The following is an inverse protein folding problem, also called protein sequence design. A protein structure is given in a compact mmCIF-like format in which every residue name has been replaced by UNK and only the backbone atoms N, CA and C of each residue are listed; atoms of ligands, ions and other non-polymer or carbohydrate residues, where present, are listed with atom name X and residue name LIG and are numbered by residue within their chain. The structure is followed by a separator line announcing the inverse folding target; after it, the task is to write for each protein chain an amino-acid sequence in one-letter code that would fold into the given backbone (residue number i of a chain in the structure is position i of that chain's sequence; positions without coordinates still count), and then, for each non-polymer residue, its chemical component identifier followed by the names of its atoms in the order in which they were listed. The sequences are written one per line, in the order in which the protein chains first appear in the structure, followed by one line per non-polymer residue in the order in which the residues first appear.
data_IF_104712051658
#
_entry.id   IF_104712051658
#
_cell.length_a   1.000
_cell.length_b   1.000
_cell.length_c   1.000
_cell.angle_alpha   90.00
_cell.angle_beta   90.00
_cell.angle_gamma   90.00
#
_symmetry.space_group_name_H-M   'P 1'
#
loop_
_entity.id
_entity.type
_entity.pdbx_description
1 polymer ?
#
# COMPACT_ATOMS: atom_id res chain seq x y z
N UNK A 1 4.43 14.39 -26.43
CA UNK A 1 5.11 14.47 -27.01
C UNK A 1 4.99 12.51 -27.57
N UNK A 2 5.51 12.30 -28.66
CA UNK A 2 5.41 10.75 -28.79
C UNK A 2 6.61 9.73 -28.64
N UNK A 3 5.93 8.47 -28.01
CA UNK A 3 6.66 7.68 -27.52
C UNK A 3 8.25 7.29 -28.20
N UNK A 4 9.03 7.23 -27.47
CA UNK A 4 10.33 6.47 -27.73
C UNK A 4 10.58 5.15 -27.68
N UNK A 5 10.56 4.19 -28.59
CA UNK A 5 11.45 2.89 -28.95
C UNK A 5 12.56 2.78 -29.22
N UNK A 6 13.57 2.60 -28.56
CA UNK A 6 15.07 1.73 -28.99
C UNK A 6 15.43 0.43 -29.05
N UNK A 7 16.01 0.54 -30.32
CA UNK A 7 16.43 -1.46 -30.16
C UNK A 7 18.18 -1.05 -30.82
N UNK A 8 18.85 -1.30 -29.76
CA UNK A 8 20.25 -1.36 -30.57
C UNK A 8 20.41 -2.94 -30.71
N UNK A 9 21.75 -2.98 -31.39
CA UNK A 9 22.31 -4.40 -32.11
C UNK A 9 23.26 -4.25 -32.55
N UNK A 10 24.04 -5.33 -32.88
CA UNK A 10 25.39 -5.25 -32.95
C UNK A 10 26.49 -5.33 -32.05
N UNK A 11 25.81 -5.50 -31.07
CA UNK A 11 27.50 -5.63 -30.00
C UNK A 11 26.67 -6.71 -28.93
N UNK A 12 27.91 -7.55 -28.31
CA UNK A 12 27.30 -8.21 -27.57
C UNK A 12 26.26 -7.93 -26.19
N UNK A 13 25.57 -8.86 -25.47
CA UNK A 13 24.69 -8.42 -24.06
C UNK A 13 25.20 -7.34 -23.27
N UNK A 14 26.30 -7.47 -22.80
CA UNK A 14 27.00 -6.83 -21.72
C UNK A 14 27.00 -5.42 -22.35
N UNK A 15 27.62 -4.83 -23.51
CA UNK A 15 27.89 -4.15 -24.23
C UNK A 15 26.41 -3.14 -24.23
N UNK A 16 24.88 -3.80 -24.91
CA UNK A 16 23.95 -3.45 -25.41
C UNK A 16 23.31 -3.11 -24.01
N UNK A 17 23.47 -4.05 -22.99
CA UNK A 17 23.12 -3.60 -21.36
C UNK A 17 23.64 -2.32 -21.15
N UNK A 18 24.81 -2.09 -21.20
CA UNK A 18 25.73 -0.45 -20.73
C UNK A 18 25.39 0.37 -21.21
N UNK A 19 25.33 0.38 -22.81
CA UNK A 19 24.66 0.96 -23.51
C UNK A 19 23.40 1.67 -23.31
N UNK A 20 22.53 0.47 -23.47
CA UNK A 20 20.87 1.38 -22.85
C UNK A 20 20.58 1.97 -21.56
N UNK A 21 21.91 1.51 -20.42
CA UNK A 21 21.51 2.09 -19.13
C UNK A 21 22.49 3.62 -19.23
N UNK A 22 23.56 3.93 -20.42
CA UNK A 22 24.13 5.37 -20.34
C UNK A 22 23.03 6.00 -21.19
N UNK A 23 22.60 5.67 -22.05
CA UNK A 23 20.93 6.15 -23.07
C UNK A 23 20.34 6.95 -21.96
N UNK A 24 19.63 5.75 -21.14
CA UNK A 24 18.66 6.18 -20.25
C UNK A 24 19.16 7.24 -19.02
N UNK A 25 20.43 7.33 -18.69
CA UNK A 25 21.36 7.98 -17.72
C UNK A 25 21.33 9.56 -18.62
N UNK A 26 21.86 9.76 -19.60
CA UNK A 26 22.08 10.98 -20.60
C UNK A 26 20.60 11.71 -20.75
N UNK A 27 19.97 11.02 -21.41
CA UNK A 27 18.24 10.99 -21.46
C UNK A 27 17.29 11.96 -20.22
N UNK A 28 17.88 11.38 -19.32
CA UNK A 28 17.16 11.85 -17.86
C UNK A 28 16.00 12.91 -18.13
N UNK A 29 16.69 13.90 -18.28
CA UNK A 29 15.82 15.32 -18.06
C UNK A 29 14.42 15.23 -19.14
N UNK A 30 14.36 14.15 -20.12
CA UNK A 30 13.16 13.97 -21.24
C UNK A 30 12.01 13.10 -20.78
N UNK A 31 12.66 11.98 -19.79
CA UNK A 31 11.63 10.70 -19.58
C UNK A 31 11.40 11.10 -18.40
N UNK A 32 12.30 11.56 -17.56
CA UNK A 32 11.98 11.09 -15.62
C UNK A 32 11.11 12.06 -15.08
N UNK A 33 10.16 11.08 -14.41
CA UNK A 33 8.71 11.98 -14.17
C UNK A 33 9.26 13.64 -12.80
N UNK A 34 8.91 14.70 -12.90
CA UNK A 34 9.27 15.08 -11.90
C UNK A 34 8.75 14.63 -10.92
N UNK A 35 9.02 15.33 -9.16
CA UNK A 35 8.49 14.59 -8.21
C UNK A 35 7.78 16.28 -7.88
N UNK A 36 6.76 15.66 -7.82
CA UNK A 36 5.84 16.51 -7.10
C UNK A 36 5.00 16.80 -5.48
N UNK A 37 4.88 17.27 -4.72
CA UNK A 37 4.97 17.05 -3.47
C UNK A 37 3.53 18.03 -3.58
N UNK A 38 2.59 17.40 -2.83
CA UNK A 38 0.99 17.11 -2.79
C UNK A 38 0.99 18.35 -1.71
N UNK A 39 0.85 19.38 -2.03
CA UNK A 39 0.56 20.45 -1.11
C UNK A 39 -0.67 20.16 -0.49
N UNK A 40 -1.82 19.80 -0.60
CA UNK A 40 -3.14 19.43 -0.20
C UNK A 40 -3.87 19.12 1.04
N UNK A 41 -2.49 18.48 2.13
CA UNK A 41 -2.67 18.51 3.54
C UNK A 41 -1.36 18.67 3.95
N UNK A 42 -1.92 19.99 4.55
CA UNK A 42 -0.78 20.95 5.60
C UNK A 42 -0.35 19.65 6.84
N UNK A 43 1.15 19.99 6.77
CA UNK A 43 1.75 18.80 8.28
C UNK A 43 0.68 18.08 8.65
N UNK A 44 0.75 16.93 8.71
CA UNK A 44 0.10 15.57 9.84
C UNK A 44 1.30 15.85 10.90
N UNK A 45 0.54 15.67 12.10
CA UNK A 45 0.83 16.30 13.54
C UNK A 45 2.11 14.96 13.89
N UNK A 46 2.23 14.09 13.03
CA UNK A 46 2.98 13.47 13.63
C UNK A 46 4.67 13.54 12.49
N UNK A 47 4.89 14.35 11.41
CA UNK A 47 6.42 15.11 11.20
C UNK A 47 6.43 13.81 10.01
N UNK A 48 5.83 12.88 9.45
CA UNK A 48 5.82 11.75 8.71
C UNK A 48 6.09 12.55 6.87
N UNK A 49 6.88 12.52 5.90
CA UNK A 49 7.32 13.01 5.08
C UNK A 49 6.36 12.54 3.91
N UNK A 50 5.97 13.52 3.67
CA UNK A 50 4.73 14.04 2.16
C UNK A 50 5.00 12.03 1.20
N UNK A 51 3.91 11.74 1.03
CA UNK A 51 3.76 10.98 -0.49
C UNK A 51 4.09 11.83 -1.77
N UNK A 52 5.03 11.69 -2.35
CA UNK A 52 5.20 12.25 -3.52
C UNK A 52 4.83 11.72 -4.56
N UNK A 53 4.67 12.00 -5.53
CA UNK A 53 3.79 11.53 -6.82
C UNK A 53 4.68 11.88 -7.96
N UNK A 54 4.83 10.79 -9.20
CA UNK A 54 5.36 10.76 -9.85
C UNK A 54 4.67 11.88 -11.35
N UNK A 55 5.14 12.78 -11.59
CA UNK A 55 4.26 13.95 -12.84
C UNK A 55 5.23 13.27 -13.87
N UNK A 56 4.62 12.60 -15.05
CA UNK A 56 5.14 12.39 -16.28
C UNK A 56 4.15 13.43 -17.18
N UNK A 57 3.83 14.89 -17.13
CA UNK A 57 3.47 15.85 -17.92
C UNK A 57 4.18 16.23 -18.66
N UNK A 58 4.78 16.35 -19.86
CA UNK A 58 5.38 16.61 -21.13
C UNK A 58 6.78 15.99 -21.02
N UNK A 59 6.73 14.58 -20.37
CA UNK A 59 8.16 13.12 -20.61
C UNK A 59 7.34 13.10 -21.54
N UNK A 60 8.58 12.02 -22.40
CA UNK A 60 8.82 11.71 -23.32
C UNK A 60 8.46 9.99 -22.68
N UNK A 61 7.34 9.12 -22.80
CA UNK A 61 7.53 7.65 -22.55
C UNK A 61 8.33 6.66 -23.43
N UNK A 62 9.98 6.16 -22.78
CA UNK A 62 10.99 6.19 -23.19
C UNK A 62 11.42 4.14 -22.91
N UNK A 63 11.03 3.74 -23.88
CA UNK A 63 10.88 1.61 -23.85
C UNK A 63 12.26 2.13 -24.68
N UNK A 64 12.70 0.59 -24.24
CA UNK A 64 14.16 -0.21 -24.78
C UNK A 64 14.15 -1.71 -24.84
N UNK A 65 14.65 -1.97 -25.86
CA UNK A 65 14.71 -3.87 -25.92
C UNK A 65 16.13 -4.16 -27.12
N UNK A 66 16.51 -5.01 -27.09
CA UNK A 66 17.61 -5.28 -27.91
C UNK A 66 17.32 -6.11 -29.41
N UNK A 67 17.66 -6.62 -30.24
CA UNK A 67 17.44 -6.92 -31.54
C UNK A 67 17.02 -8.30 -30.95
N UNK A 68 17.82 -8.87 -30.58
CA UNK A 68 17.84 -10.09 -30.59
C UNK A 68 16.83 -10.88 -29.73
N UNK A 69 16.43 -9.81 -28.37
CA UNK A 69 15.41 -10.46 -27.59
C UNK A 69 13.94 -10.09 -29.02
N UNK A 70 14.38 -8.97 -29.27
CA UNK A 70 12.35 -8.45 -30.40
C UNK A 70 12.65 -9.71 -31.67
N UNK A 71 13.90 -10.38 -32.10
CA UNK A 71 13.81 -11.81 -33.04
C UNK A 71 13.25 -12.81 -32.23
N UNK A 72 13.29 -12.98 -31.26
CA UNK A 72 13.08 -13.74 -30.20
C UNK A 72 11.56 -14.26 -29.86
N UNK A 73 11.35 -12.53 -29.41
CA UNK A 73 10.32 -12.84 -28.86
C UNK A 73 8.81 -11.99 -29.47
N UNK A 74 9.34 -11.53 -30.54
CA UNK A 74 8.46 -10.82 -31.19
C UNK A 74 7.53 -8.93 -30.33
N UNK A 75 7.32 -8.34 -31.29
CA UNK A 75 7.05 -7.27 -30.70
C UNK A 75 6.35 -7.21 -29.24
N UNK A 76 4.89 -8.27 -29.47
CA UNK A 76 3.86 -8.70 -28.19
C UNK A 76 4.53 -9.25 -26.88
N UNK A 77 6.11 -9.66 -27.37
CA UNK A 77 6.81 -10.68 -26.30
C UNK A 77 6.92 -9.49 -25.07
N UNK A 78 7.42 -9.94 -24.08
CA UNK A 78 7.74 -9.32 -22.72
C UNK A 78 9.61 -8.92 -22.85
N UNK A 79 9.74 -8.54 -23.39
CA UNK A 79 11.19 -7.74 -23.59
C UNK A 79 11.76 -5.92 -24.02
N UNK A 80 10.15 -5.40 -23.58
CA UNK A 80 10.18 -4.62 -23.83
C UNK A 80 10.43 -3.85 -22.05
N UNK A 81 11.71 -2.63 -21.75
CA UNK A 81 11.89 -2.72 -20.58
C UNK A 81 11.42 -0.85 -20.76
N UNK A 82 10.11 -0.53 -19.84
CA UNK A 82 9.94 1.00 -19.91
C UNK A 82 11.09 1.55 -19.06
N UNK A 83 11.54 2.65 -19.25
CA UNK A 83 12.47 3.76 -18.36
C UNK A 83 12.21 4.48 -17.92
N UNK A 84 11.69 4.37 -16.49
CA UNK A 84 11.04 4.97 -15.42
C UNK A 84 11.71 5.29 -13.66
N UNK A 85 12.83 4.72 -14.21
CA UNK A 85 13.62 5.12 -12.89
C UNK A 85 13.46 4.47 -11.31
N UNK A 86 12.16 3.86 -11.46
CA UNK A 86 12.25 3.48 -10.18
C UNK A 86 11.54 2.36 -10.04
N UNK A 87 12.05 1.28 -11.03
CA UNK A 87 11.84 -0.45 -10.64
C UNK A 87 12.90 -0.43 -11.85
N UNK A 88 13.65 -2.04 -11.89
CA UNK A 88 13.87 -3.29 -12.21
C UNK A 88 13.24 -3.42 -13.09
N UNK A 89 12.68 -2.83 -14.22
CA UNK A 89 11.92 -3.58 -15.02
C UNK A 89 11.93 -5.04 -15.46
N UNK A 90 10.97 -5.79 -15.12
CA UNK A 90 10.88 -7.01 -15.82
C UNK A 90 10.17 -6.58 -17.39
N UNK A 91 10.81 -7.62 -18.50
CA UNK A 91 10.54 -6.93 -19.55
C UNK A 91 8.16 -7.11 -20.06
N UNK A 92 8.24 -6.23 -20.61
CA UNK A 92 6.61 -6.12 -21.02
C UNK A 92 6.34 -5.96 -22.25
N UNK A 93 5.18 -6.70 -22.57
CA UNK A 93 4.81 -6.67 -24.04
C UNK A 93 4.80 -5.22 -24.37
N UNK A 94 4.67 -3.97 -25.75
CA UNK A 94 5.09 -3.33 -26.48
C UNK A 94 4.38 -2.30 -25.32
N UNK A 95 3.04 -2.43 -25.93
CA UNK A 95 2.02 -1.82 -25.98
C UNK A 95 1.70 -1.51 -24.55
N UNK A 96 1.64 -2.33 -23.37
CA UNK A 96 1.92 -2.29 -21.91
C UNK A 96 3.03 -1.55 -21.65
N UNK A 97 4.35 -1.16 -22.19
CA UNK A 97 5.49 -0.69 -21.52
C UNK A 97 5.17 0.65 -22.13
N UNK A 98 4.20 0.67 -22.99
CA UNK A 98 3.94 2.31 -23.64
C UNK A 98 2.90 2.68 -22.35
N UNK A 99 1.47 1.94 -22.09
CA UNK A 99 0.57 2.77 -21.77
C UNK A 99 0.76 3.04 -20.27
N UNK A 100 1.77 2.14 -19.49
CA UNK A 100 2.24 2.46 -18.55
C UNK A 100 2.65 3.91 -17.67
N UNK A 101 2.12 4.90 -18.16
CA UNK A 101 2.07 6.17 -17.50
C UNK A 101 1.39 6.53 -16.55
N UNK A 102 2.41 6.12 -15.21
CA UNK A 102 1.55 6.26 -13.91
C UNK A 102 0.24 7.51 -13.41
N UNK A 103 -0.86 7.62 -13.81
CA UNK A 103 -1.04 9.27 -13.90
C UNK A 103 -1.42 9.40 -12.26
N UNK A 104 -1.01 10.38 -12.33
CA UNK A 104 -1.42 11.34 -10.86
C UNK A 104 -2.77 10.64 -10.40
N UNK A 105 -3.60 9.90 -11.09
CA UNK A 105 -5.06 9.62 -10.75
C UNK A 105 -5.00 8.59 -10.16
N UNK A 106 -3.92 7.41 -10.63
CA UNK A 106 -3.68 5.98 -9.77
C UNK A 106 -3.28 6.35 -8.64
N UNK A 107 -2.43 7.24 -8.21
CA UNK A 107 -1.27 7.86 -7.20
C UNK A 107 -3.17 8.10 -5.73
N UNK A 108 -3.75 8.91 -6.10
CA UNK A 108 -4.91 9.48 -5.66
C UNK A 108 -5.78 7.87 -5.19
N UNK A 109 -6.10 7.13 -6.31
CA UNK A 109 -6.84 6.09 -5.98
C UNK A 109 -6.09 5.13 -4.76
N UNK A 110 -4.90 5.55 -5.15
CA UNK A 110 -4.21 4.45 -3.92
C UNK A 110 -4.14 4.79 -2.58
N UNK A 111 -4.00 6.44 -2.26
CA UNK A 111 -4.15 7.07 -1.37
C UNK A 111 -5.54 7.16 -0.60
N UNK A 112 -6.54 6.93 -1.39
CA UNK A 112 -7.93 7.12 -1.06
C UNK A 112 -8.22 5.67 -0.21
N UNK A 113 -7.53 4.10 -0.91
CA UNK A 113 -7.64 2.76 -0.84
C UNK A 113 -6.99 2.72 1.05
N UNK A 114 -5.94 3.48 0.86
CA UNK A 114 -5.28 3.15 1.94
C UNK A 114 -5.77 3.57 3.45
N UNK A 115 -6.62 5.30 3.09
CA UNK A 115 -7.17 5.51 4.03
C UNK A 115 -8.31 5.07 4.33
N UNK A 116 -9.01 4.40 3.49
CA UNK A 116 -10.05 3.63 3.82
C UNK A 116 -9.86 1.97 4.44
N UNK A 117 -8.53 1.68 4.25
CA UNK A 117 -8.32 0.12 5.29
C UNK A 117 -8.09 0.87 6.37
N UNK A 118 -7.62 2.10 6.42
CA UNK A 118 -6.57 2.92 7.93
C UNK A 118 -8.15 2.93 8.38
N UNK A 119 -9.23 3.11 8.28
CA UNK A 119 -10.08 4.11 9.22
C UNK A 119 -11.03 2.63 9.29
N UNK A 120 -10.92 1.97 8.17
CA UNK A 120 -11.83 0.56 8.34
C UNK A 120 -11.14 -0.44 9.58
N UNK A 121 -9.86 -0.10 9.92
CA UNK A 121 -8.57 -0.94 10.67
C UNK A 121 -9.18 -0.40 12.24
N UNK A 122 -9.52 1.12 12.07
CA UNK A 122 -10.02 1.91 13.27
C UNK A 122 -11.10 1.87 13.33
N UNK A 123 -11.89 1.54 12.71
CA UNK A 123 -13.63 0.72 13.05
C UNK A 123 -13.38 -0.22 13.90
N UNK A 124 -12.68 -1.20 13.40
CA UNK A 124 -12.52 -2.45 13.72
C UNK A 124 -12.09 -2.49 15.03
N UNK A 125 -11.17 -2.02 15.45
CA UNK A 125 -10.22 -1.27 16.97
C UNK A 125 -11.48 -0.87 17.82
N UNK A 126 -11.84 0.14 17.41
CA UNK A 126 -13.09 0.32 18.67
C UNK A 126 -14.21 0.04 18.88
N UNK A 127 -14.44 -1.27 17.72
CA UNK A 127 -15.35 -2.14 18.12
C UNK A 127 -14.88 -3.34 19.13
N UNK A 128 -14.03 -3.29 18.60
CA UNK A 128 -13.52 -4.34 19.73
C UNK A 128 -13.20 -4.11 20.97
N UNK A 129 -12.65 -2.81 21.08
CA UNK A 129 -12.23 -2.00 22.76
C UNK A 129 -13.89 -2.19 23.12
N UNK A 130 -14.85 -1.74 22.94
CA UNK A 130 -16.04 -1.53 23.32
C UNK A 130 -16.51 -2.63 23.31
N UNK A 131 -16.60 -4.08 22.93
CA UNK A 131 -17.03 -5.36 23.22
C UNK A 131 -16.34 -5.85 24.52
N UNK A 132 -14.96 -5.66 24.87
CA UNK A 132 -14.40 -5.86 25.81
C UNK A 132 -14.20 -5.63 26.91
N UNK A 133 -15.20 -3.99 26.87
CA UNK A 133 -15.66 -2.65 27.60
C UNK A 133 -16.82 -3.71 28.31
N UNK A 134 -17.85 -3.89 27.41
CA UNK A 134 -18.90 -4.15 27.27
C UNK A 134 -19.08 -5.69 28.31
N UNK A 135 -17.85 -6.73 27.80
CA UNK A 135 -18.06 -7.61 28.50
C UNK A 135 -17.33 -7.99 29.79
N UNK A 136 -16.21 -6.63 30.35
CA UNK A 136 -15.54 -6.49 31.35
C UNK A 136 -17.08 -5.77 32.44
N UNK A 137 -17.96 -4.99 32.17
CA UNK A 137 -18.82 -4.82 32.63
C UNK A 137 -20.29 -5.72 33.15
N UNK A 138 -20.28 -6.34 32.08
CA UNK A 138 -20.93 -7.99 31.94
C UNK A 138 -20.73 -8.81 33.17
N UNK A 139 -19.14 -8.93 33.35
CA UNK A 139 -18.52 -9.95 34.34
C UNK A 139 -18.67 -9.19 35.48
N UNK A 140 -18.36 -7.79 35.92
CA UNK A 140 -18.59 -7.33 37.12
C UNK A 140 -19.74 -7.13 37.91
N UNK A 141 -20.95 -7.17 36.72
CA UNK A 141 -22.49 -7.11 37.31
C UNK A 141 -22.97 -8.21 37.53
N UNK A 142 -21.85 -9.43 37.25
CA UNK A 142 -22.45 -10.83 37.10
C UNK A 142 -21.65 -10.91 38.22
N UNK A 143 -20.51 -10.91 38.81
CA UNK A 143 -19.72 -11.09 40.28
C UNK A 143 -20.47 -10.44 41.38
N UNK A 144 -20.76 -9.41 41.19
CA UNK A 144 -21.87 -8.67 41.79
C UNK A 144 -22.96 -9.29 42.69
N UNK A 145 -23.42 -9.50 41.40
CA UNK A 145 -25.12 -10.23 41.60
C UNK A 145 -24.91 -11.61 42.69
N UNK A 146 -23.71 -12.38 42.40
CA UNK A 146 -23.15 -13.53 42.80
C UNK A 146 -22.72 -13.16 44.36
N UNK A 147 -22.31 -12.07 44.52
CA UNK A 147 -22.23 -12.08 45.63
C UNK A 147 -23.07 -12.07 46.69
N UNK A 148 -23.92 -10.94 45.89
CA UNK A 148 -25.54 -10.23 46.78
C UNK A 148 -26.14 -11.81 47.45
N UNK A 149 -26.45 -12.52 46.15
CA UNK A 149 -27.52 -13.37 46.05
C UNK A 149 -26.48 -14.76 47.43
N UNK A 150 -24.94 -14.94 47.64
CA UNK A 150 -24.44 -15.73 48.40
C UNK A 150 -24.32 -15.26 50.16
N UNK A 151 -24.72 -13.63 50.19
CA UNK A 151 -24.76 -12.62 51.48
C UNK A 151 -26.03 -13.27 52.11
N UNK A 152 -27.46 -13.50 50.47
CA UNK A 152 -28.64 -13.73 51.07
C UNK A 152 -28.89 -15.05 51.61
N UNK A 153 -28.19 -15.66 51.20
CA UNK A 153 -28.23 -17.55 51.97
C UNK A 153 -27.04 -17.88 52.42
N UNK A 154 -25.77 -16.92 52.73
CA UNK A 154 -25.42 -16.79 54.17
C UNK A 154 -26.53 -16.62 55.30
N UNK A 155 -27.03 -15.80 55.06
CA UNK A 155 -28.05 -14.91 56.40
C UNK A 155 -29.24 -15.98 56.72
N UNK A 156 -30.07 -16.66 55.37
CA UNK A 156 -30.62 -17.62 55.46
C UNK A 156 -30.65 -18.58 56.49
N UNK A 157 -28.89 -19.08 56.45
CA UNK A 157 -28.25 -20.15 57.46
C UNK A 157 -27.80 -19.70 58.57
N UNK A 158 -28.08 -18.61 58.95
CA UNK A 158 -27.89 -18.17 60.40
C UNK A 158 -28.98 -17.55 60.84
N UNK A 159 -30.04 -17.64 60.41
CA UNK A 159 -31.23 -17.35 60.68
C UNK A 159 -32.24 -19.02 60.77
N UNK A 160 -31.99 -20.26 59.88
CA UNK A 160 -31.94 -21.33 60.65
C UNK A 160 -30.94 -22.33 61.45
N UNK A 161 -29.57 -21.93 61.63
CA UNK A 161 -28.82 -22.48 63.24
C UNK A 161 -29.39 -22.06 64.00
N UNK A 162 -29.93 -20.51 64.51
CA UNK A 162 -30.51 -20.13 65.37
C UNK A 162 -31.90 -20.32 65.89
N UNK A 163 -33.04 -20.80 65.01
CA UNK A 163 -33.90 -21.92 65.52
C UNK A 163 -33.73 -23.12 65.56
N UNK A 164 -32.18 -23.92 65.58
CA UNK A 164 -32.46 -25.41 66.45
C UNK A 164 -31.92 -25.44 67.42
N UNK A 165 -31.41 -24.07 68.13
CA UNK A 165 -31.14 -23.71 69.25
C UNK A 165 -32.00 -23.23 70.56
N UNK A 166 -33.03 -23.38 70.34
CA UNK A 166 -34.56 -23.44 71.20
C UNK A 166 -35.55 -24.48 71.33
#
# INVERSE_FOLDING_TARGET
LPPLAIVPAGAGPTALTNWMRAVAGLSREHWAPRRGTSSYHGVNREGDFYPFYLDFAGRIPLVMTTLDRLKEHGLSGPVWLRIDGYRPAEGQPLLQALADIRPYADFHQRQERREQAAEAERQRRAEAERRELEARWARAEWFDKRKRKMKELAGLWDEAGTADER
#
